data_IF_685396212699
#
_entry.id   IF_685396212699
#
_cell.length_a   1.000
_cell.length_b   1.000
_cell.length_c   1.000
_cell.angle_alpha   90.00
_cell.angle_beta   90.00
_cell.angle_gamma   90.00
#
_symmetry.space_group_name_H-M   'P 1'
#
loop_
_entity.id
_entity.type
_entity.pdbx_description
1 polymer ?
#
# COMPACT_ATOMS: atom_id res chain seq x y z
N UNK A 1 -2.10 -0.27 -1.45
CA UNK A 1 -3.37 -0.55 -1.12
C UNK A 1 -4.33 -0.64 -1.15
N UNK A 2 -5.20 -1.61 -0.69
CA UNK A 2 -6.60 -2.43 -0.97
C UNK A 2 -7.37 -2.71 -0.32
N UNK A 3 -8.82 -2.76 -0.36
CA UNK A 3 -9.80 -2.68 -0.06
C UNK A 3 -11.25 -2.17 -0.77
N UNK A 4 -12.30 -2.07 -0.07
CA UNK A 4 -13.47 -1.69 -1.16
C UNK A 4 -13.50 -0.37 -1.62
N UNK A 5 -14.65 -0.31 -2.38
CA UNK A 5 -14.28 1.16 -3.19
C UNK A 5 -14.75 2.02 -2.01
N UNK A 6 -14.55 3.10 -2.24
CA UNK A 6 -14.84 4.41 -1.28
C UNK A 6 -14.34 4.44 -0.02
N UNK A 7 -13.75 3.44 0.21
CA UNK A 7 -13.38 3.60 1.51
C UNK A 7 -12.18 4.38 2.32
N UNK A 8 -11.98 5.16 0.85
CA UNK A 8 -10.58 5.98 1.66
C UNK A 8 -9.34 6.07 1.27
N UNK A 9 -8.99 4.89 0.81
CA UNK A 9 -7.80 4.41 -0.11
C UNK A 9 -6.76 5.54 -0.75
N UNK A 10 -6.95 6.15 -1.59
CA UNK A 10 -6.78 7.49 -2.18
C UNK A 10 -6.23 8.50 -1.45
N UNK A 11 -7.38 8.90 -0.53
CA UNK A 11 -7.43 10.23 -0.02
C UNK A 11 -6.30 10.13 1.26
N UNK A 12 -6.25 8.75 2.06
CA UNK A 12 -5.28 8.20 2.59
C UNK A 12 -3.86 7.64 2.06
N UNK A 13 -3.33 7.76 0.82
CA UNK A 13 -2.00 7.50 0.25
C UNK A 13 -1.93 9.85 0.17
N UNK A 14 -3.01 9.94 -0.56
CA UNK A 14 -2.73 11.66 -0.53
C UNK A 14 -2.25 12.37 0.74
N UNK A 15 -2.92 12.16 1.59
CA UNK A 15 -2.79 12.25 3.08
C UNK A 15 -1.48 12.23 3.44
N UNK A 16 -1.05 10.89 3.56
CA UNK A 16 0.96 10.49 3.89
C UNK A 16 1.71 11.59 2.51
N UNK A 17 1.46 11.28 1.40
CA UNK A 17 2.35 11.54 0.46
C UNK A 17 2.68 13.23 0.24
N UNK A 18 1.13 14.14 0.26
CA UNK A 18 1.21 15.58 0.43
C UNK A 18 0.86 16.23 1.32
N UNK A 19 0.38 15.15 1.82
CA UNK A 19 -0.56 16.33 3.04
C UNK A 19 -2.01 17.00 2.97
N UNK A 20 -2.03 16.50 1.56
CA UNK A 20 -3.23 17.10 0.98
C UNK A 20 -4.82 15.90 1.22
N UNK A 21 -5.88 16.21 1.36
CA UNK A 21 -7.32 15.95 1.98
C UNK A 21 -8.55 16.64 0.38
N UNK A 22 -8.86 16.02 -0.32
CA UNK A 22 -10.14 16.29 -1.22
C UNK A 22 -11.36 15.82 -0.30
N UNK A 23 -12.31 16.28 -0.27
CA UNK A 23 -13.54 16.01 0.29
C UNK A 23 -14.55 15.03 -0.69
N UNK A 24 -14.00 15.66 -1.48
CA UNK A 24 -15.13 14.73 -3.38
C UNK A 24 -13.86 14.35 -4.01
N UNK A 25 -13.34 13.20 -3.88
CA UNK A 25 -12.65 12.49 -4.74
C UNK A 25 -13.34 11.19 -6.00
N UNK A 26 -13.02 11.54 -7.51
CA UNK A 26 -13.39 10.68 -8.25
C UNK A 26 -13.06 9.60 -7.72
N UNK A 27 -13.64 8.69 -8.75
CA UNK A 27 -12.98 7.53 -8.45
C UNK A 27 -11.86 7.61 -9.05
N UNK A 28 -10.96 6.11 -8.91
CA UNK A 28 -9.91 6.30 -9.51
C UNK A 28 -9.72 5.40 -10.68
N UNK A 29 -9.01 5.81 -11.60
CA UNK A 29 -9.25 5.16 -12.65
C UNK A 29 -7.90 4.51 -12.99
N UNK A 30 -7.95 3.31 -12.86
CA UNK A 30 -6.93 2.39 -12.80
C UNK A 30 -5.32 2.25 -11.17
N UNK A 31 -4.43 2.83 -11.26
CA UNK A 31 -3.75 2.30 -10.48
C UNK A 31 -2.79 4.02 -9.95
N UNK A 32 -2.90 4.91 -8.85
CA UNK A 32 -2.48 5.64 -8.88
C UNK A 32 -1.07 5.35 -8.21
N UNK A 33 -0.25 6.27 -8.16
CA UNK A 33 1.31 5.96 -7.40
C UNK A 33 1.78 7.02 -6.65
N UNK A 34 1.91 6.66 -5.33
CA UNK A 34 2.49 8.32 -4.97
C UNK A 34 3.86 7.76 -4.63
N UNK A 35 5.07 8.66 -4.05
CA UNK A 35 6.23 7.99 -3.68
C UNK A 35 6.58 9.23 -2.13
N UNK A 36 6.95 8.78 -1.30
CA UNK A 36 7.49 9.60 -0.38
C UNK A 36 8.78 9.10 0.01
N UNK A 37 9.89 10.25 0.60
CA UNK A 37 11.22 10.48 0.92
C UNK A 37 10.99 10.18 2.38
N UNK A 38 11.33 9.30 3.21
CA UNK A 38 11.20 9.46 5.10
C UNK A 38 12.43 8.56 5.79
N UNK A 39 13.03 9.50 6.91
CA UNK A 39 13.62 8.66 7.67
C UNK A 39 13.55 8.43 8.98
N UNK A 40 13.72 6.98 8.69
CA UNK A 40 13.06 6.01 9.90
C UNK A 40 14.09 5.09 10.36
N UNK A 41 14.92 5.60 11.35
CA UNK A 41 16.16 4.59 12.43
C UNK A 41 17.25 4.91 12.01
N UNK A 42 17.41 6.15 11.31
CA UNK A 42 18.75 6.87 10.97
C UNK A 42 18.40 6.38 9.28
N UNK A 43 17.62 5.73 8.74
CA UNK A 43 18.52 5.30 7.09
C UNK A 43 17.02 5.77 6.12
N UNK A 44 17.55 6.49 5.08
CA UNK A 44 16.83 7.60 4.61
C UNK A 44 15.81 6.53 3.62
N UNK A 45 14.75 6.10 3.14
CA UNK A 45 13.99 5.07 2.71
C UNK A 45 12.90 5.99 1.67
N UNK A 46 13.05 5.75 0.36
CA UNK A 46 12.14 5.93 -0.51
C UNK A 46 10.84 4.98 -0.55
N UNK A 47 9.72 5.59 -0.10
CA UNK A 47 8.10 4.77 -0.61
C UNK A 47 7.67 4.90 -1.81
N UNK A 48 7.36 3.41 -2.42
CA UNK A 48 6.43 3.50 -2.99
C UNK A 48 5.22 3.40 -3.29
N UNK A 49 4.41 3.74 -3.22
CA UNK A 49 2.63 3.56 -2.52
C UNK A 49 1.77 3.53 -3.58
N UNK A 50 1.30 2.42 -4.07
CA UNK A 50 0.25 1.98 -4.84
C UNK A 50 -1.17 1.62 -4.54
N UNK A 51 -1.52 3.01 -4.57
CA UNK A 51 -3.39 3.02 -5.09
C UNK A 51 -4.28 2.14 -5.89
N UNK A 52 -4.71 1.38 -5.63
CA UNK A 52 -5.66 0.52 -6.75
C UNK A 52 -7.06 1.14 -6.38
N UNK A 53 -7.75 1.18 -7.84
CA UNK A 53 -8.97 1.25 -7.97
C UNK A 53 -9.85 0.50 -7.26
N UNK A 54 -10.35 0.74 -6.22
CA UNK A 54 -11.57 -0.33 -5.96
C UNK A 54 -12.52 -0.78 -6.26
N UNK A 55 -12.25 -1.21 -8.16
CA UNK A 55 -13.34 -1.37 -8.57
C UNK A 55 -12.50 -2.64 -8.62
N UNK A 56 -13.18 -3.84 -8.58
CA UNK A 56 -13.01 -5.20 -8.56
C UNK A 56 -12.88 -6.01 -9.92
N UNK A 57 -13.72 -4.76 -11.02
CA UNK A 57 -13.43 -5.66 -12.07
C UNK A 57 -12.05 -5.58 -12.90
N UNK A 58 -10.84 -5.47 -12.25
CA UNK A 58 -10.10 -5.44 -12.77
C UNK A 58 -8.99 -6.57 -11.70
N UNK A 59 -10.07 -7.29 -11.38
CA UNK A 59 -9.21 -8.25 -10.74
C UNK A 59 -7.68 -9.33 -11.13
N UNK A 60 -8.08 -9.54 -12.37
CA UNK A 60 -7.09 -10.13 -13.63
C UNK A 60 -5.86 -8.87 -13.20
N UNK A 61 -5.56 -7.84 -13.14
CA UNK A 61 -4.63 -7.01 -12.99
C UNK A 61 -3.32 -6.94 -11.73
N UNK A 62 -4.55 -7.45 -10.23
CA UNK A 62 -3.59 -6.93 -8.99
C UNK A 62 -2.80 -8.43 -8.97
N UNK A 63 -2.77 -9.70 -9.74
CA UNK A 63 -2.00 -10.11 -9.29
C UNK A 63 -0.02 -9.69 -9.89
N UNK A 64 0.07 -8.95 -10.40
CA UNK A 64 1.07 -7.83 -11.45
C UNK A 64 1.25 -7.14 -9.98
N UNK A 65 0.52 -6.73 -9.42
CA UNK A 65 0.99 -5.42 -8.53
C UNK A 65 1.46 -6.05 -6.88
N UNK A 66 1.05 -7.15 -6.86
CA UNK A 66 1.37 -7.76 -6.17
C UNK A 66 2.87 -8.22 -5.35
N UNK A 67 3.09 -8.68 -6.94
CA UNK A 67 4.65 -9.74 -6.96
C UNK A 67 5.62 -9.00 -6.41
N UNK A 68 6.02 -7.81 -6.69
CA UNK A 68 7.23 -7.12 -6.19
C UNK A 68 6.53 -6.44 -4.99
N UNK A 69 5.06 -6.27 -4.22
CA UNK A 69 4.82 -5.46 -2.95
C UNK A 69 5.77 -5.97 -1.94
N UNK A 70 6.26 -5.14 -0.75
CA UNK A 70 6.86 -5.58 0.72
C UNK A 70 5.71 -5.56 1.29
N UNK A 71 4.48 -5.33 1.56
CA UNK A 71 3.46 -4.97 2.36
C UNK A 71 2.22 -4.58 1.67
N UNK A 72 0.98 -4.66 2.27
CA UNK A 72 -0.29 -4.84 2.11
C UNK A 72 -0.82 -3.82 2.96
N UNK A 73 -1.52 -2.55 2.71
CA UNK A 73 -2.80 -2.23 3.75
C UNK A 73 -4.10 -2.57 3.50
N UNK A 74 -4.80 -3.34 3.98
CA UNK A 74 -5.86 -3.33 4.00
C UNK A 74 -7.21 -2.40 4.56
N UNK A 75 -7.97 -1.41 3.82
CA UNK A 75 -8.29 -0.29 4.57
C UNK A 75 -10.05 -1.16 4.59
N UNK A 76 -10.64 -0.38 5.28
CA UNK A 76 -12.18 -0.08 5.35
C UNK A 76 -12.69 1.21 6.00
N UNK A 77 -14.16 1.45 5.92
CA UNK A 77 -14.96 2.64 6.18
C UNK A 77 -15.39 2.36 7.75
N UNK A 78 -14.89 2.45 8.37
CA UNK A 78 -15.72 2.54 10.54
C UNK A 78 -17.11 2.35 10.09
N UNK A 79 -17.84 3.72 9.11
CA UNK A 79 -18.92 4.12 8.76
C UNK A 79 -20.03 2.67 7.91
N UNK A 80 -19.06 1.35 7.40
CA UNK A 80 -19.49 0.90 6.59
C UNK A 80 -19.28 -0.71 6.79
N UNK A 81 -20.49 -0.91 7.09
CA UNK A 81 -19.97 -2.96 7.65
C UNK A 81 -19.35 -4.03 6.77
N UNK A 82 -19.99 -3.59 5.58
CA UNK A 82 -19.72 -4.09 4.39
C UNK A 82 -18.11 -3.99 3.88
N UNK A 83 -17.69 -3.10 4.09
CA UNK A 83 -16.37 -3.05 3.92
C UNK A 83 -15.49 -3.57 4.76
N UNK A 84 -15.94 -3.94 5.77
CA UNK A 84 -15.69 -4.57 7.11
C UNK A 84 -15.75 -6.06 7.07
N UNK A 85 -16.69 -6.53 6.84
CA UNK A 85 -16.90 -7.98 6.33
C UNK A 85 -16.23 -8.79 5.16
N UNK A 86 -16.11 -7.95 4.31
CA UNK A 86 -14.82 -8.02 3.29
C UNK A 86 -13.33 -8.28 3.28
N UNK A 87 -12.93 -8.32 4.54
CA UNK A 87 -11.62 -7.98 4.92
C UNK A 87 -11.24 -8.92 4.62
N UNK A 88 -11.33 -10.41 4.99
CA UNK A 88 -11.16 -11.68 4.74
C UNK A 88 -11.07 -12.03 3.37
N UNK A 89 -11.52 -11.58 2.41
CA UNK A 89 -11.20 -11.79 1.56
C UNK A 89 -10.25 -10.79 0.02
N UNK A 90 -9.99 -10.01 1.17
CA UNK A 90 -8.67 -9.16 0.61
C UNK A 90 -7.40 -9.59 1.00
N UNK A 91 -7.52 -10.47 2.20
CA UNK A 91 -6.37 -10.95 3.03
C UNK A 91 -6.43 -12.28 2.08
N UNK A 92 -6.99 -13.00 1.56
CA UNK A 92 -6.84 -14.17 1.06
C UNK A 92 -6.46 -14.07 -0.57
N UNK A 93 -6.46 -12.42 -0.88
CA UNK A 93 -6.46 -12.24 -2.36
C UNK A 93 -4.36 -11.99 -2.34
N UNK A 94 -3.93 -11.19 -0.93
CA UNK A 94 -2.22 -10.95 -0.73
C UNK A 94 -2.13 -12.22 -0.33
N UNK A 95 -2.80 -13.03 0.30
CA UNK A 95 -2.20 -13.99 0.27
C UNK A 95 -2.01 -15.39 -0.91
N UNK A 96 -3.03 -15.10 -1.66
CA UNK A 96 -2.63 -15.75 -3.11
C UNK A 96 -1.33 -15.15 -3.99
N UNK A 97 -0.49 -14.47 -3.81
CA UNK A 97 0.41 -13.44 -4.41
C UNK A 97 1.09 -14.70 -4.16
N UNK A 98 2.55 -14.32 -5.24
CA UNK A 98 3.66 -16.00 -4.63
C UNK A 98 4.48 -14.41 -3.70
N UNK A 99 4.16 -13.88 -2.77
CA UNK A 99 4.68 -13.00 -2.15
C UNK A 99 4.68 -13.25 -0.44
N UNK A 100 5.79 -12.73 0.22
CA UNK A 100 5.11 -12.79 1.36
C UNK A 100 5.17 -11.64 2.09
N UNK A 101 3.85 -11.11 2.27
CA UNK A 101 3.34 -9.52 2.57
C UNK A 101 3.39 -9.33 3.77
N UNK A 102 3.73 -8.14 4.24
CA UNK A 102 3.50 -7.51 5.62
C UNK A 102 1.93 -7.15 5.30
N UNK A 103 1.16 -7.56 5.91
CA UNK A 103 -0.19 -7.35 5.75
C UNK A 103 -0.32 -6.36 6.87
N UNK A 104 -1.13 -5.14 7.00
CA UNK A 104 -2.08 -4.53 8.04
C UNK A 104 -3.33 -3.86 7.74
N UNK A 105 -4.55 -4.24 8.62
CA UNK A 105 -5.55 -3.40 8.57
C UNK A 105 -5.69 -2.43 9.09
N UNK A 106 -6.59 -1.33 8.28
CA UNK A 106 -6.52 0.24 8.09
C UNK A 106 -8.20 0.38 8.75
N UNK A 107 -8.65 0.75 9.72
CA UNK A 107 -10.33 1.47 9.74
C UNK A 107 -10.05 2.81 9.75
N UNK A 108 -10.87 3.53 8.52
CA UNK A 108 -10.50 5.15 8.20
C UNK A 108 -11.46 5.71 8.18
N UNK A 109 -11.79 6.65 8.58
CA UNK A 109 -12.64 7.86 8.71
C UNK A 109 -13.41 7.94 10.23
N UNK A 110 -12.36 7.66 11.30
CA UNK A 110 -12.86 7.73 12.69
C UNK A 110 -13.16 9.04 13.20
N UNK A 111 -13.20 10.18 12.07
CA UNK A 111 -13.63 11.44 11.99
C UNK A 111 -15.04 11.56 12.21
N UNK A 112 -15.35 10.34 11.39
CA UNK A 112 -17.40 10.37 11.50
C UNK A 112 -18.06 10.03 12.85
N UNK A 113 -19.12 10.52 13.29
CA UNK A 113 -20.04 10.07 14.10
C UNK A 113 -20.81 8.78 13.96
N UNK A 114 -21.42 8.19 12.62
CA UNK A 114 -22.14 7.30 12.21
C UNK A 114 -21.09 6.73 12.27
N UNK A 115 -20.03 5.56 13.00
CA UNK A 115 -19.43 4.80 13.34
C UNK A 115 -20.38 3.83 13.45
N UNK A 116 -20.11 2.44 12.61
CA UNK A 116 -21.25 0.93 12.52
C UNK A 116 -20.35 0.13 13.02
N UNK A 117 -18.11 0.19 13.33
CA UNK A 117 -17.68 -0.85 13.71
C UNK A 117 -16.94 -0.93 14.53
N UNK A 118 -17.28 -1.31 15.44
CA UNK A 118 -16.38 -0.92 16.94
C UNK A 118 -15.12 -1.24 16.68
N UNK A 119 -13.83 -0.35 17.52
CA UNK A 119 -12.80 -0.63 17.48
C UNK A 119 -12.39 -2.10 18.29
N UNK A 120 -12.87 -2.42 18.97
CA UNK A 120 -13.12 -3.55 19.68
C UNK A 120 -13.25 -4.79 18.77
N UNK A 121 -14.52 -4.33 17.93
CA UNK A 121 -15.02 -5.20 16.73
C UNK A 121 -13.79 -5.83 15.61
N UNK A 122 -13.26 -4.64 15.53
CA UNK A 122 -11.82 -3.98 14.64
C UNK A 122 -10.84 -5.02 14.87
N UNK A 123 -10.55 -4.94 16.11
CA UNK A 123 -9.21 -5.62 17.04
C UNK A 123 -9.37 -7.28 17.01
N UNK A 124 -10.40 -7.50 17.26
CA UNK A 124 -11.01 -8.47 17.15
C UNK A 124 -10.70 -9.54 15.99
N UNK A 125 -11.27 -9.03 15.19
CA UNK A 125 -10.98 -9.83 13.63
C UNK A 125 -9.46 -9.69 13.18
N UNK A 126 -8.88 -8.31 13.57
CA UNK A 126 -7.82 -8.06 13.26
C UNK A 126 -6.86 -9.89 14.40
N UNK A 127 -7.30 -9.72 15.63
CA UNK A 127 -6.53 -10.67 16.16
C UNK A 127 -6.51 -12.43 15.57
N UNK A 128 -8.17 -12.59 15.42
CA UNK A 128 -8.10 -13.47 14.47
C UNK A 128 -7.33 -13.94 12.82
N UNK A 129 -7.55 -12.87 12.57
CA UNK A 129 -6.26 -12.85 10.94
C UNK A 129 -4.99 -12.65 11.53
N UNK A 130 -4.62 -12.86 12.61
CA UNK A 130 -3.22 -12.10 13.21
C UNK A 130 -2.45 -11.06 12.52
N UNK A 131 -3.53 -10.07 12.42
CA UNK A 131 -2.51 -8.64 11.88
C UNK A 131 -2.95 -8.06 12.53
N UNK A 132 -1.93 -6.70 12.55
CA UNK A 132 -1.83 -5.88 13.20
C UNK A 132 -3.35 -4.41 12.84
N UNK A 133 -3.92 -3.81 13.55
CA UNK A 133 -4.79 -3.01 13.24
C UNK A 133 -4.25 -1.46 13.39
N UNK A 134 -5.02 -0.59 12.78
CA UNK A 134 -4.57 1.11 12.95
C UNK A 134 -6.31 1.57 12.83
N UNK A 135 -6.32 2.54 13.21
CA UNK A 135 -7.05 3.79 13.24
C UNK A 135 -6.65 4.55 12.31
N UNK A 136 -7.60 5.30 11.47
CA UNK A 136 -7.13 6.72 11.02
C UNK A 136 -7.95 7.24 10.40
N UNK A 137 -7.14 8.31 10.10
CA UNK A 137 -8.55 9.38 9.41
C UNK A 137 -7.87 10.17 8.26
N UNK A 138 -8.00 10.06 6.93
CA UNK A 138 -7.70 10.66 5.77
C UNK A 138 -7.84 12.19 5.89
N UNK A 139 -9.15 12.45 7.04
CA UNK A 139 -9.34 13.75 7.21
C UNK A 139 -9.10 14.76 7.90
N UNK A 140 -8.58 14.14 9.08
CA UNK A 140 -8.03 14.43 10.01
C UNK A 140 -6.43 14.78 9.90
N UNK A 141 -6.01 13.69 9.48
CA UNK A 141 -4.31 13.15 9.43
C UNK A 141 -4.24 12.05 10.30
N UNK A 142 -5.11 11.45 11.57
CA UNK A 142 -4.69 10.64 12.21
C UNK A 142 -4.42 9.68 12.29
N UNK A 143 -3.43 9.23 13.19
CA UNK A 143 -3.20 7.41 12.79
C UNK A 143 -2.50 7.56 11.56
N UNK A 144 -2.31 8.80 10.44
CA UNK A 144 -1.44 7.75 9.14
C UNK A 144 0.21 7.88 9.51
N UNK A 145 0.67 9.05 10.11
CA UNK A 145 2.16 8.43 10.11
C UNK A 145 2.19 7.24 11.04
N UNK A 146 1.64 7.06 12.31
CA UNK A 146 1.76 5.83 12.89
C UNK A 146 1.67 4.45 12.15
N UNK A 147 0.85 4.40 10.81
CA UNK A 147 0.14 3.41 10.21
C UNK A 147 1.66 3.12 9.44
N UNK A 148 2.07 3.74 8.49
CA UNK A 148 3.16 4.11 7.94
C UNK A 148 4.63 3.76 8.31
N UNK A 149 5.12 4.48 9.53
CA UNK A 149 6.06 4.63 10.45
C UNK A 149 6.35 3.09 10.78
N UNK A 150 4.93 2.31 11.60
CA UNK A 150 5.17 0.89 12.04
C UNK A 150 5.25 -0.01 10.92
N UNK A 151 4.64 0.36 9.70
CA UNK A 151 5.14 -0.66 8.36
C UNK A 151 6.62 -0.32 7.93
N UNK A 152 6.82 0.57 7.56
CA UNK A 152 8.19 1.09 7.69
C UNK A 152 8.97 0.18 8.29
N UNK A 153 8.62 -0.16 9.88
CA UNK A 153 9.34 -0.59 10.75
C UNK A 153 9.91 -1.95 10.81
N UNK A 154 8.64 -2.59 10.11
CA UNK A 154 8.05 -4.25 10.01
C UNK A 154 8.59 -4.58 8.74
N UNK A 155 8.93 -3.85 7.74
CA UNK A 155 9.30 -4.38 6.61
C UNK A 155 11.17 -4.06 6.64
N UNK A 156 11.64 -3.55 7.56
CA UNK A 156 13.29 -3.22 7.67
C UNK A 156 13.70 -4.26 8.22
N UNK A 157 12.91 -5.22 9.61
CA UNK A 157 12.84 -6.23 10.23
C UNK A 157 12.60 -7.61 9.26
N UNK A 158 12.21 -7.49 8.25
CA UNK A 158 11.93 -8.72 7.89
C UNK A 158 13.55 -8.71 6.38
N UNK A 159 14.17 -9.54 6.14
CA UNK A 159 15.51 -9.43 5.32
C UNK A 159 15.13 -8.98 3.88
N UNK A 160 13.62 -8.90 3.22
CA UNK A 160 13.51 -8.65 1.77
C UNK A 160 14.78 -7.17 2.00
N UNK A 161 15.60 -6.60 2.59
CA UNK A 161 16.43 -5.37 1.96
C UNK A 161 17.64 -5.66 1.43
N UNK A 162 18.24 -7.03 1.24
CA UNK A 162 19.33 -7.36 0.85
C UNK A 162 20.01 -7.34 -0.26
N UNK A 163 19.20 -7.10 -1.55
CA UNK A 163 19.40 -8.12 -2.84
C UNK A 163 19.17 -7.27 -3.80
N UNK A 164 18.89 -6.20 -4.03
CA UNK A 164 18.22 -5.65 -5.12
C UNK A 164 19.44 -4.00 -5.27
N UNK A 165 20.42 -4.21 -4.69
CA UNK A 165 21.36 -3.10 -5.08
C UNK A 165 22.90 -3.26 -6.29
N UNK A 166 22.90 -4.42 -6.93
CA UNK A 166 23.57 -5.21 -7.17
C UNK A 166 23.33 -5.42 -9.02
N UNK A 167 22.72 -4.40 -9.47
CA UNK A 167 22.91 -4.23 -11.11
C UNK A 167 23.34 -2.65 -11.11
N UNK A 168 24.71 -2.38 -10.55
CA UNK A 168 25.16 -1.29 -11.78
C UNK A 168 25.40 -1.75 -12.74
N UNK A 169 24.63 -0.73 -13.89
CA UNK A 169 24.86 -1.12 -15.33
C UNK A 169 26.28 -0.53 -15.77
N UNK A 170 27.42 -1.13 -16.01
CA UNK A 170 29.10 -0.63 -15.79
C UNK A 170 28.45 -0.17 -17.50
N UNK A 171 28.62 0.95 -17.43
CA UNK A 171 28.94 1.45 -18.90
C UNK A 171 30.19 1.89 -19.44
N UNK A 172 31.18 -0.03 -20.28
CA UNK A 172 32.21 0.15 -20.64
C UNK A 172 32.37 0.37 -21.86
N UNK A 173 32.94 1.43 -22.54
CA UNK A 173 34.10 0.92 -23.47
C UNK A 173 33.83 0.94 -25.17
N UNK A 174 33.49 1.93 -26.09
CA UNK A 174 34.09 2.06 -27.16
C UNK A 174 34.87 1.02 -27.92
N UNK A 175 35.35 0.52 -28.69
CA UNK A 175 36.41 0.36 -29.97
C UNK A 175 35.49 -0.51 -31.07
N UNK A 176 35.47 0.08 -31.96
CA UNK A 176 35.99 0.06 -33.52
C UNK A 176 35.89 -1.54 -34.18
N UNK A 177 35.38 -1.76 -35.16
CA UNK A 177 36.06 -2.52 -36.51
C UNK A 177 34.95 -2.19 -36.97
N UNK A 178 34.93 -2.06 -38.57
CA UNK A 178 36.47 -2.51 -39.70
C UNK A 178 35.63 -1.97 -41.06
N UNK A 179 36.24 -1.65 -42.07
CA UNK A 179 35.55 -0.96 -43.37
C UNK A 179 35.62 -2.89 -43.90
N UNK A 180 34.69 -2.51 -44.31
CA UNK A 180 33.99 -4.32 -45.56
C UNK A 180 33.65 -3.45 -46.94
N UNK A 181 34.02 -3.69 -47.99
CA UNK A 181 33.59 -3.38 -49.69
C UNK A 181 32.71 -4.03 -49.86
N UNK A 182 32.39 -3.86 -51.30
CA UNK A 182 31.21 -4.54 -52.05
C UNK A 182 30.37 -3.78 -51.96
N UNK A 183 29.37 -3.78 -53.47
CA UNK A 183 29.47 -3.87 -54.80
C UNK A 183 29.52 -2.31 -55.17
#
# INVERSE_FOLDING_TARGET
>A
MVGESSVGKTCCMNRYVSNEFAEQTKATIGVGVGSKEVEVEGKHIKLQIWDTAGQERFATLTGNYFRNAMAAIIMFDVSNKESFENIPNWVEQCCKSDGKHIIFIAGNKIDLENRVVSKEEAEEKAKELKLKYFEVSAKTGDGIEDLFNELIKEIMKTPFCNEQEKEGVELDGQKKQKKGGCC
#
